data_IF_863885796214
#
_entry.id   IF_863885796214
#
_cell.length_a   1.000
_cell.length_b   1.000
_cell.length_c   1.000
_cell.angle_alpha   90.00
_cell.angle_beta   90.00
_cell.angle_gamma   90.00
#
_symmetry.space_group_name_H-M   'P 1'
#
loop_
_entity.id
_entity.type
_entity.pdbx_description
1 polymer ?
#
# COMPACT_ATOMS: atom_id res chain seq x y z
N UNK A 1 -18.03 14.61 -60.81
CA UNK A 1 -18.10 13.46 -60.36
C UNK A 1 -16.99 13.03 -59.55
N UNK A 2 -16.19 12.52 -60.36
CA UNK A 2 -14.67 11.64 -59.45
C UNK A 2 -14.34 12.65 -58.82
N UNK A 3 -14.30 14.03 -58.76
CA UNK A 3 -13.01 14.86 -58.17
C UNK A 3 -13.86 14.90 -56.33
N UNK A 4 -15.32 15.02 -57.02
CA UNK A 4 -15.72 15.37 -55.65
C UNK A 4 -15.99 14.17 -54.48
N UNK A 5 -16.42 12.64 -54.89
CA UNK A 5 -15.68 11.62 -54.19
C UNK A 5 -14.75 11.27 -53.83
N UNK A 6 -13.47 11.56 -54.62
CA UNK A 6 -11.98 11.61 -54.06
C UNK A 6 -11.67 12.90 -52.88
N UNK A 7 -12.66 13.83 -52.80
CA UNK A 7 -12.72 14.60 -52.12
C UNK A 7 -13.22 14.69 -50.61
N UNK A 8 -14.47 13.68 -50.75
CA UNK A 8 -15.35 13.88 -50.02
C UNK A 8 -14.58 12.09 -48.64
N UNK A 9 -13.87 11.67 -49.84
CA UNK A 9 -13.44 10.48 -49.20
C UNK A 9 -12.02 10.58 -48.38
N UNK A 10 -10.67 11.48 -49.06
CA UNK A 10 -10.04 12.58 -48.30
C UNK A 10 -10.24 12.98 -47.38
N UNK A 11 -11.45 13.67 -46.67
CA UNK A 11 -11.72 14.41 -45.80
C UNK A 11 -12.22 13.69 -44.59
N UNK A 12 -13.27 12.39 -44.97
CA UNK A 12 -13.59 11.61 -44.53
C UNK A 12 -12.58 10.84 -43.54
N UNK A 13 -11.25 10.73 -44.43
CA UNK A 13 -9.93 10.00 -43.63
C UNK A 13 -9.92 10.83 -42.68
N UNK A 14 -9.36 12.16 -42.99
CA UNK A 14 -8.90 13.09 -42.11
C UNK A 14 -9.28 13.36 -40.73
N UNK A 15 -10.45 13.68 -40.74
CA UNK A 15 -11.57 13.29 -39.93
C UNK A 15 -11.50 11.93 -38.94
N UNK A 16 -11.19 10.68 -39.37
CA UNK A 16 -11.30 9.70 -38.89
C UNK A 16 -9.94 9.88 -37.82
N UNK A 17 -8.76 10.34 -38.87
CA UNK A 17 -7.38 10.31 -38.08
C UNK A 17 -6.77 11.20 -37.25
N UNK A 18 -7.86 12.48 -37.20
CA UNK A 18 -7.85 13.63 -36.00
C UNK A 18 -8.63 12.57 -34.58
N UNK A 19 -9.81 12.40 -35.35
CA UNK A 19 -10.24 11.67 -34.29
C UNK A 19 -9.48 10.25 -33.13
N UNK A 20 -8.95 9.54 -33.80
CA UNK A 20 -8.10 9.03 -33.35
C UNK A 20 -6.86 9.45 -32.82
N UNK A 21 -6.26 10.18 -33.29
CA UNK A 21 -5.30 11.04 -32.74
C UNK A 21 -5.67 11.66 -31.46
N UNK A 22 -7.19 12.43 -31.45
CA UNK A 22 -7.63 12.88 -30.26
C UNK A 22 -7.83 11.36 -29.17
N UNK A 23 -8.72 10.27 -29.70
CA UNK A 23 -8.82 9.10 -28.43
C UNK A 23 -7.04 9.16 -27.71
N UNK A 24 -6.26 9.14 -28.87
CA UNK A 24 -5.00 8.60 -27.92
C UNK A 24 -4.54 9.70 -26.75
N UNK A 25 -4.23 11.18 -27.44
CA UNK A 25 -4.82 11.94 -26.57
C UNK A 25 -5.52 12.27 -25.29
N UNK A 26 -6.53 11.56 -25.51
CA UNK A 26 -7.72 12.02 -24.50
C UNK A 26 -7.34 11.22 -23.08
N UNK A 27 -7.19 10.07 -23.43
CA UNK A 27 -6.33 8.83 -22.21
C UNK A 27 -4.72 9.52 -21.13
N UNK A 28 -4.06 10.29 -22.09
CA UNK A 28 -3.06 10.38 -21.86
C UNK A 28 -3.09 11.80 -21.47
N UNK A 29 -4.33 12.66 -21.90
CA UNK A 29 -4.44 13.75 -21.49
C UNK A 29 -5.35 14.10 -20.26
N UNK A 30 -6.31 12.83 -19.94
CA UNK A 30 -7.08 12.56 -18.62
C UNK A 30 -6.12 12.19 -17.04
N UNK A 31 -5.05 11.38 -17.46
CA UNK A 31 -3.93 10.96 -16.82
C UNK A 31 -2.91 12.10 -16.71
N UNK A 32 -2.88 13.45 -17.53
CA UNK A 32 -1.87 14.27 -17.28
C UNK A 32 -3.10 15.25 -16.47
N UNK A 33 -4.37 15.64 -16.96
CA UNK A 33 -4.82 16.18 -15.56
C UNK A 33 -5.27 15.73 -14.49
N UNK A 34 -5.17 14.67 -14.56
CA UNK A 34 -5.62 13.88 -12.97
C UNK A 34 -4.50 14.13 -12.34
N UNK A 35 -2.88 14.15 -12.68
CA UNK A 35 -1.61 13.85 -12.45
C UNK A 35 -2.10 16.04 -12.09
N UNK A 36 -2.09 16.49 -12.79
CA UNK A 36 -1.92 17.89 -12.34
C UNK A 36 -2.82 18.44 -11.33
N UNK A 37 -4.36 18.22 -11.54
CA UNK A 37 -5.27 18.07 -10.04
C UNK A 37 -4.62 17.68 -9.31
N UNK A 38 -4.30 16.36 -9.18
CA UNK A 38 -3.21 16.24 -7.69
C UNK A 38 -2.26 16.85 -7.24
N UNK A 39 -2.00 18.26 -7.64
CA UNK A 39 -1.15 19.12 -7.33
C UNK A 39 -1.52 20.04 -6.86
N UNK A 40 -2.91 20.39 -6.98
CA UNK A 40 -3.86 21.19 -6.67
C UNK A 40 -4.18 21.37 -4.79
N UNK A 41 -4.43 22.58 -5.05
CA UNK A 41 -5.32 22.63 -3.09
C UNK A 41 -6.74 21.29 -3.01
N UNK A 42 -7.13 21.49 -4.30
CA UNK A 42 -8.38 21.15 -4.31
C UNK A 42 -8.55 19.14 -4.63
N UNK A 43 -7.07 18.88 -4.47
CA UNK A 43 -6.92 17.42 -4.77
C UNK A 43 -7.99 16.39 -3.96
N UNK A 44 -8.04 16.65 -2.64
CA UNK A 44 -9.15 15.97 -1.34
C UNK A 44 -10.23 15.49 -2.38
N UNK A 45 -11.06 17.30 -2.89
CA UNK A 45 -12.48 17.64 -3.08
C UNK A 45 -12.69 16.44 -4.41
N UNK A 46 -11.35 16.61 -5.32
CA UNK A 46 -12.22 15.93 -6.50
C UNK A 46 -11.74 14.58 -6.10
N UNK A 47 -10.84 13.87 -5.11
CA UNK A 47 -10.92 12.89 -4.75
C UNK A 47 -12.39 12.17 -4.10
N UNK A 48 -13.10 12.63 -3.47
CA UNK A 48 -13.69 12.63 -2.62
C UNK A 48 -15.02 12.70 -3.97
N UNK A 49 -15.54 13.35 -4.76
CA UNK A 49 -16.30 13.47 -6.14
C UNK A 49 -15.97 12.33 -6.87
N UNK A 50 -14.73 12.24 -7.58
CA UNK A 50 -14.84 10.74 -8.45
C UNK A 50 -14.54 9.58 -7.52
N UNK A 51 -14.56 9.72 -6.39
CA UNK A 51 -14.74 8.34 -5.45
C UNK A 51 -15.77 7.22 -5.77
N UNK A 52 -16.72 7.67 -6.42
CA UNK A 52 -18.24 7.45 -6.45
C UNK A 52 -18.28 6.76 -8.29
N UNK A 53 -17.85 7.04 -8.88
CA UNK A 53 -17.65 6.68 -10.18
C UNK A 53 -16.41 5.92 -10.49
N UNK A 54 -15.45 5.57 -9.83
CA UNK A 54 -14.15 4.83 -10.01
C UNK A 54 -14.70 3.71 -10.32
N UNK A 55 -15.50 2.63 -9.11
CA UNK A 55 -15.77 1.98 -8.99
C UNK A 55 -17.22 1.26 -10.10
N UNK A 56 -17.68 2.19 -10.54
CA UNK A 56 -18.80 2.14 -12.07
C UNK A 56 -17.93 2.11 -13.53
N UNK A 57 -17.00 3.11 -13.52
CA UNK A 57 -15.94 3.03 -14.30
C UNK A 57 -15.56 1.76 -14.97
N UNK A 58 -14.58 0.95 -13.66
CA UNK A 58 -14.19 0.39 -13.69
C UNK A 58 -14.68 -1.12 -13.81
N UNK A 59 -16.05 -1.33 -13.35
CA UNK A 59 -17.46 -1.97 -13.48
C UNK A 59 -17.42 -2.26 -15.27
N UNK A 60 -17.59 -0.94 -15.81
CA UNK A 60 -18.08 -0.76 -17.45
C UNK A 60 -17.22 -1.03 -18.33
N UNK A 61 -15.62 -0.85 -17.60
CA UNK A 61 -14.49 -1.93 -18.54
C UNK A 61 -14.47 -3.09 -18.22
N UNK A 62 -14.73 -3.83 -17.50
CA UNK A 62 -14.61 -4.76 -17.35
C UNK A 62 -15.37 -5.62 -18.04
N UNK A 63 -16.78 -5.34 -18.11
CA UNK A 63 -18.31 -5.48 -18.89
C UNK A 63 -17.72 -5.27 -20.39
N UNK A 64 -17.35 -4.31 -20.30
CA UNK A 64 -17.13 -3.93 -22.14
C UNK A 64 -15.59 -5.02 -22.64
N UNK A 65 -14.75 -5.35 -21.36
CA UNK A 65 -13.62 -5.57 -22.35
C UNK A 65 -13.88 -7.28 -22.36
N UNK A 66 -14.62 -7.53 -21.02
CA UNK A 66 -15.48 -9.25 -21.35
C UNK A 66 -15.94 -9.44 -22.27
N UNK A 67 -17.05 -8.50 -22.87
CA UNK A 67 -17.88 -8.74 -24.16
C UNK A 67 -17.05 -8.86 -25.34
N UNK A 68 -15.68 -7.87 -25.06
CA UNK A 68 -14.75 -8.08 -26.35
C UNK A 68 -13.77 -9.86 -26.23
N UNK A 69 -14.27 -10.78 -25.23
CA UNK A 69 -13.43 -11.94 -25.65
C UNK A 69 -14.13 -13.02 -26.15
N UNK A 70 -13.30 -13.85 -27.45
CA UNK A 70 -13.87 -14.65 -28.37
C UNK A 70 -13.94 -16.24 -27.93
N UNK A 71 -14.97 -16.38 -26.89
CA UNK A 71 -14.99 -17.87 -26.32
C UNK A 71 -14.69 -19.07 -27.30
N UNK A 72 -15.04 -19.31 -28.54
CA UNK A 72 -14.60 -20.14 -28.91
C UNK A 72 -13.16 -19.82 -29.94
N UNK A 73 -12.60 -18.88 -29.81
CA UNK A 73 -11.20 -18.54 -30.23
C UNK A 73 -10.75 -19.25 -29.32
N UNK A 74 -10.56 -19.07 -27.76
CA UNK A 74 -10.23 -19.29 -26.45
C UNK A 74 -9.77 -20.57 -26.77
N UNK A 75 -11.23 -21.28 -26.73
CA UNK A 75 -11.26 -22.97 -26.18
C UNK A 75 -10.50 -23.65 -27.90
N UNK A 76 -10.36 -23.03 -28.82
CA UNK A 76 -9.79 -23.75 -29.81
C UNK A 76 -8.11 -23.29 -29.47
N UNK A 77 -7.52 -22.32 -29.49
CA UNK A 77 -6.41 -22.07 -29.21
C UNK A 77 -6.11 -21.88 -27.40
N UNK A 78 -6.70 -22.56 -26.35
CA UNK A 78 -6.28 -22.66 -25.32
C UNK A 78 -4.86 -22.45 -24.86
N UNK A 79 -4.00 -23.47 -25.60
CA UNK A 79 -2.57 -23.81 -25.46
C UNK A 79 -1.74 -22.53 -25.12
N UNK A 80 -1.99 -22.13 -26.84
CA UNK A 80 -1.54 -20.59 -27.02
C UNK A 80 -2.05 -19.59 -26.11
N UNK A 81 -3.18 -19.77 -25.99
CA UNK A 81 -3.27 -18.32 -24.36
C UNK A 81 -2.47 -18.52 -23.25
N UNK A 82 -2.65 -19.92 -22.84
CA UNK A 82 -1.99 -20.18 -21.95
C UNK A 82 -0.34 -20.05 -22.08
N UNK A 83 0.39 -20.06 -22.88
CA UNK A 83 1.90 -19.77 -23.50
C UNK A 83 1.58 -18.01 -22.94
N UNK A 84 0.87 -18.14 -24.00
CA UNK A 84 1.14 -16.37 -23.82
C UNK A 84 0.79 -15.52 -22.43
N UNK A 85 0.11 -16.04 -22.04
CA UNK A 85 -0.35 -15.58 -20.71
C UNK A 85 0.94 -15.80 -19.63
N UNK A 86 0.95 -17.27 -19.63
CA UNK A 86 2.23 -16.82 -18.80
C UNK A 86 3.73 -16.53 -19.27
N UNK A 87 3.77 -16.29 -20.42
CA UNK A 87 5.19 -15.74 -20.79
C UNK A 87 5.23 -14.28 -20.54
N UNK A 88 3.88 -13.67 -20.91
CA UNK A 88 3.69 -12.26 -20.19
C UNK A 88 3.85 -12.18 -18.85
N UNK A 89 3.17 -13.30 -17.94
CA UNK A 89 3.72 -12.74 -16.36
C UNK A 89 4.96 -13.14 -16.27
N UNK A 90 5.55 -14.20 -16.62
CA UNK A 90 6.99 -14.77 -15.75
C UNK A 90 8.05 -13.84 -16.63
N UNK A 91 7.63 -12.92 -17.78
CA UNK A 91 9.05 -12.36 -18.11
C UNK A 91 8.78 -10.84 -17.57
N UNK A 92 7.39 -10.46 -17.24
CA UNK A 92 7.51 -8.97 -16.28
C UNK A 92 7.85 -9.18 -15.21
N UNK A 93 7.40 -10.31 -14.35
CA UNK A 93 7.26 -10.81 -13.11
C UNK A 93 9.22 -10.33 -13.12
N UNK A 94 9.91 -11.26 -13.78
CA UNK A 94 11.24 -11.47 -13.64
C UNK A 94 11.44 -9.76 -13.91
N UNK A 95 11.50 -9.25 -15.02
CA UNK A 95 12.49 -8.06 -14.88
C UNK A 95 11.75 -6.80 -14.26
N UNK A 96 10.69 -6.93 -13.53
CA UNK A 96 10.62 -5.93 -12.26
C UNK A 96 11.29 -6.72 -11.00
N UNK A 97 10.86 -7.86 -10.83
CA UNK A 97 12.16 -8.65 -9.47
C UNK A 97 13.50 -8.25 -9.91
N UNK A 98 14.10 -7.70 -11.19
CA UNK A 98 15.47 -7.83 -11.15
C UNK A 98 15.55 -6.59 -11.44
N UNK A 99 14.66 -5.73 -11.23
CA UNK A 99 14.79 -3.96 -10.97
C UNK A 99 14.67 -3.76 -9.75
N UNK A 100 13.90 -4.34 -8.86
CA UNK A 100 13.46 -3.98 -7.59
C UNK A 100 14.06 -3.25 -6.99
N UNK A 101 15.80 -3.77 -6.51
CA UNK A 101 16.61 -4.08 -5.72
C UNK A 101 17.47 -2.76 -5.92
N UNK A 102 17.29 -2.56 -7.04
CA UNK A 102 18.22 -1.10 -7.86
C UNK A 102 17.39 -0.27 -6.77
N UNK A 103 15.99 -0.68 -6.94
CA UNK A 103 15.05 1.22 -6.63
C UNK A 103 14.81 1.13 -4.83
N UNK A 104 15.66 -0.15 -4.44
CA UNK A 104 15.50 -0.38 -2.65
C UNK A 104 14.43 -1.14 -2.68
N UNK A 105 14.06 -1.90 -3.06
CA UNK A 105 12.87 -2.79 -2.71
C UNK A 105 13.90 -4.32 -2.01
N UNK A 106 13.41 -4.75 -1.13
CA UNK A 106 13.47 -6.25 -1.01
C UNK A 106 13.49 -7.16 -1.82
N UNK A 107 13.89 -8.55 -1.90
CA UNK A 107 13.79 -9.11 -2.79
C UNK A 107 12.40 -10.12 -2.72
N UNK A 108 11.93 -10.20 -1.40
CA UNK A 108 10.22 -10.56 -1.57
C UNK A 108 9.30 -9.57 -2.01
N UNK A 109 9.30 -7.83 -1.42
CA UNK A 109 8.85 -7.04 -2.05
C UNK A 109 9.03 -6.73 -2.95
N UNK A 110 10.15 -7.07 -4.13
CA UNK A 110 10.30 -6.81 -5.76
C UNK A 110 9.44 -8.16 -6.42
N UNK A 111 9.49 -8.82 -6.03
CA UNK A 111 8.42 -10.48 -6.15
C UNK A 111 7.02 -10.01 -6.35
N UNK A 112 6.43 -9.63 -4.90
CA UNK A 112 5.41 -9.55 -4.65
C UNK A 112 4.83 -8.09 -5.55
N UNK A 113 5.25 -7.42 -5.94
CA UNK A 113 5.82 -5.99 -6.88
C UNK A 113 5.40 -6.73 -8.28
N UNK A 114 6.72 -7.87 -8.76
CA UNK A 114 6.41 -8.06 -9.88
C UNK A 114 5.37 -8.78 -10.54
N UNK A 115 4.59 -9.40 -9.62
CA UNK A 115 3.43 -10.32 -10.09
C UNK A 115 2.47 -9.37 -10.25
N UNK A 116 2.23 -8.47 -9.19
CA UNK A 116 1.30 -7.62 -8.97
C UNK A 116 1.21 -6.43 -9.99
N UNK A 117 2.72 -6.11 -10.97
CA UNK A 117 2.33 -5.40 -12.16
C UNK A 117 2.58 -6.05 -13.46
N UNK A 118 2.64 -7.25 -13.45
CA UNK A 118 2.59 -8.36 -14.80
C UNK A 118 1.41 -8.41 -15.23
N UNK A 119 0.65 -7.78 -15.32
CA UNK A 119 -0.76 -7.70 -16.59
C UNK A 119 -0.39 -6.77 -17.44
N UNK A 120 -1.46 -7.46 -18.81
CA UNK A 120 -1.37 -6.19 -19.69
C UNK A 120 -1.89 -5.19 -19.40
N UNK A 121 -1.59 -3.84 -19.78
CA UNK A 121 -2.02 -2.82 -19.93
C UNK A 121 -3.18 -2.38 -20.50
N UNK A 122 -4.09 -1.52 -19.97
CA UNK A 122 -5.28 -1.04 -21.25
C UNK A 122 -4.87 -0.34 -22.56
N UNK A 123 -3.55 0.20 -22.51
CA UNK A 123 -2.92 0.94 -23.60
C UNK A 123 -2.49 -0.38 -25.06
N UNK A 124 -2.66 -1.56 -24.54
CA UNK A 124 -2.33 -2.63 -25.67
C UNK A 124 -3.45 -2.97 -26.31
N UNK A 125 -4.66 -2.64 -25.65
CA UNK A 125 -5.89 -2.73 -26.64
C UNK A 125 -6.20 -1.81 -28.16
N UNK A 126 -5.48 -0.15 -27.30
CA UNK A 126 -5.19 0.51 -28.59
C UNK A 126 -3.92 0.11 -29.44
N UNK A 127 -2.85 0.16 -29.56
CA UNK A 127 -1.81 -0.34 -29.59
C UNK A 127 -2.25 -1.22 -30.69
N UNK A 128 -3.00 -2.79 -30.31
CA UNK A 128 -3.69 -3.62 -31.52
C UNK A 128 -4.54 -3.63 -32.06
N UNK A 129 -5.37 -2.77 -31.72
CA UNK A 129 -6.31 -2.46 -32.69
C UNK A 129 -5.75 -1.62 -33.67
N UNK A 130 -4.82 -0.37 -33.21
CA UNK A 130 -4.11 0.49 -34.18
C UNK A 130 -3.02 -0.71 -35.54
N UNK A 131 -2.31 -1.22 -34.64
CA UNK A 131 -1.34 -2.33 -35.10
C UNK A 131 -2.82 -3.30 -36.48
N UNK A 132 -3.44 -3.98 -36.34
CA UNK A 132 -4.66 -4.54 -37.10
C UNK A 132 -4.75 -3.61 -38.29
N UNK A 133 -5.40 -3.01 -37.74
CA UNK A 133 -5.90 -1.64 -38.66
C UNK A 133 -4.93 -1.28 -40.04
N UNK A 134 -3.44 -1.03 -39.51
CA UNK A 134 -2.59 -1.29 -40.17
C UNK A 134 -2.30 -2.01 -41.10
N UNK A 135 -2.56 -3.30 -40.83
CA UNK A 135 -2.34 -4.83 -41.63
C UNK A 135 -0.93 -5.42 -41.16
N UNK A 136 -0.30 -4.55 -40.14
CA UNK A 136 0.89 -5.09 -39.30
C UNK A 136 0.39 -6.23 -38.61
N UNK A 137 -0.69 -6.30 -37.95
CA UNK A 137 -1.53 -8.09 -37.25
C UNK A 137 -2.47 -8.49 -37.88
N UNK A 138 -2.25 -9.67 -38.16
CA UNK A 138 -3.76 -10.63 -38.58
C UNK A 138 -4.28 -10.76 -37.42
N UNK A 139 -5.52 -10.56 -37.95
CA UNK A 139 -7.19 -10.36 -37.28
C UNK A 139 -7.10 -11.56 -35.90
N UNK A 140 -6.64 -12.52 -36.25
CA UNK A 140 -6.65 -13.81 -35.48
C UNK A 140 -5.60 -13.57 -34.24
N UNK A 141 -4.23 -13.08 -34.89
CA UNK A 141 -3.68 -12.83 -33.53
C UNK A 141 -3.61 -11.44 -32.72
N UNK A 142 -4.61 -11.08 -33.20
CA UNK A 142 -4.87 -9.74 -32.68
C UNK A 142 -6.02 -9.93 -31.67
N UNK A 143 -7.02 -11.08 -31.96
CA UNK A 143 -7.91 -11.12 -30.82
C UNK A 143 -7.46 -12.17 -29.94
N UNK A 144 -6.44 -12.86 -30.55
CA UNK A 144 -5.62 -13.67 -29.31
C UNK A 144 -4.63 -12.85 -28.39
N UNK A 145 -4.65 -11.48 -28.70
CA UNK A 145 -3.64 -11.03 -27.90
C UNK A 145 -4.50 -10.26 -26.75
N UNK A 146 -5.68 -9.45 -27.35
CA UNK A 146 -6.44 -9.15 -26.16
C UNK A 146 -7.28 -10.16 -25.28
N UNK A 147 -7.36 -11.41 -25.70
CA UNK A 147 -7.95 -12.18 -25.02
C UNK A 147 -6.81 -12.50 -23.54
N UNK A 148 -5.24 -12.58 -23.98
CA UNK A 148 -4.71 -12.57 -23.16
C UNK A 148 -4.20 -11.65 -22.40
N UNK A 149 -4.22 -10.12 -22.61
CA UNK A 149 -4.47 -8.74 -21.72
C UNK A 149 -5.81 -9.19 -21.31
N UNK A 150 -6.91 -9.44 -21.52
CA UNK A 150 -8.31 -8.94 -20.33
C UNK A 150 -8.05 -10.63 -19.11
N UNK A 151 -7.53 -11.62 -19.69
CA UNK A 151 -7.39 -12.52 -18.81
C UNK A 151 -5.87 -12.65 -17.37
N UNK A 152 -4.71 -11.91 -18.21
CA UNK A 152 -3.64 -11.10 -17.49
C UNK A 152 -4.65 -10.29 -16.29
N UNK A 153 -5.40 -9.45 -16.27
CA UNK A 153 -6.30 -8.59 -15.74
C UNK A 153 -6.48 -9.16 -14.62
N UNK A 154 -7.79 -9.72 -15.45
CA UNK A 154 -9.23 -10.96 -14.42
C UNK A 154 -8.11 -11.88 -13.28
N UNK A 155 -7.09 -12.51 -13.46
CA UNK A 155 -5.57 -12.95 -13.03
C UNK A 155 -5.13 -12.41 -11.62
N UNK A 156 -5.04 -11.05 -11.90
CA UNK A 156 -4.05 -10.28 -11.23
C UNK A 156 -4.38 -10.24 -9.64
N UNK A 157 -5.81 -10.31 -9.12
CA UNK A 157 -6.30 -10.56 -8.16
C UNK A 157 -5.51 -11.47 -7.44
N UNK A 158 -5.42 -12.86 -7.68
CA UNK A 158 -4.91 -14.02 -7.41
C UNK A 158 -3.13 -14.09 -7.45
N UNK A 159 -2.69 -13.60 -8.47
CA UNK A 159 -1.43 -12.84 -8.60
C UNK A 159 -1.02 -12.30 -7.06
N UNK A 160 -1.81 -11.68 -6.93
CA UNK A 160 -0.91 -10.44 -6.12
C UNK A 160 -1.32 -11.36 -4.65
N UNK A 161 -2.27 -12.15 -4.36
CA UNK A 161 -2.10 -13.54 -3.28
C UNK A 161 -1.37 -14.25 -2.94
N UNK A 162 -1.05 -14.74 -4.19
CA UNK A 162 0.16 -15.34 -4.80
C UNK A 162 1.52 -15.12 -4.11
N UNK A 163 1.68 -13.93 -4.95
CA UNK A 163 2.79 -12.90 -4.43
C UNK A 163 3.26 -12.60 -3.02
N UNK A 164 1.94 -12.36 -2.33
CA UNK A 164 2.13 -11.86 -0.77
C UNK A 164 2.62 -13.12 -0.26
N UNK A 165 1.96 -14.62 -0.43
CA UNK A 165 2.53 -16.01 -0.01
C UNK A 165 3.64 -16.39 -0.34
N UNK A 166 4.13 -16.33 -1.34
CA UNK A 166 5.71 -16.27 -1.65
C UNK A 166 6.28 -15.46 -0.96
N UNK A 167 6.35 -14.21 -1.29
CA UNK A 167 7.31 -13.11 0.00
C UNK A 167 7.14 -13.75 1.15
N UNK A 168 5.68 -13.67 1.75
CA UNK A 168 6.24 -14.16 3.52
C UNK A 168 6.74 -15.49 3.16
N UNK A 169 6.87 -16.57 2.79
CA UNK A 169 7.48 -17.80 2.62
C UNK A 169 9.06 -17.52 2.66
N UNK A 170 9.17 -16.29 1.80
CA UNK A 170 10.76 -16.21 1.54
C UNK A 170 11.40 -15.48 2.38
N UNK A 171 11.22 -14.77 3.62
CA UNK A 171 10.90 -14.07 4.35
C UNK A 171 10.76 -14.59 5.47
N UNK A 172 10.03 -16.10 5.78
CA UNK A 172 10.43 -17.03 6.74
C UNK A 172 11.92 -17.96 6.26
N UNK A 173 12.26 -18.22 5.22
CA UNK A 173 13.20 -18.96 4.83
C UNK A 173 14.78 -17.97 4.80
N UNK A 174 14.18 -16.74 4.81
CA UNK A 174 15.70 -16.17 4.58
C UNK A 174 16.07 -15.43 5.63
N UNK A 175 15.55 -16.23 6.96
CA UNK A 175 15.69 -15.98 8.07
C UNK A 175 15.96 -14.63 9.29
N UNK A 176 15.12 -13.67 8.73
CA UNK A 176 14.71 -12.75 9.15
C UNK A 176 13.83 -13.07 10.70
N UNK A 177 14.73 -13.35 11.42
CA UNK A 177 14.14 -13.40 12.71
C UNK A 177 13.44 -12.79 12.77
N UNK A 178 11.36 -13.06 12.89
CA UNK A 178 10.59 -12.99 13.38
C UNK A 178 10.58 -13.43 14.72
N UNK A 179 11.58 -12.43 16.00
CA UNK A 179 11.21 -12.89 17.00
C UNK A 179 9.51 -13.49 17.65
N UNK A 180 9.22 -13.86 16.80
CA UNK A 180 7.64 -14.63 17.48
C UNK A 180 7.76 -14.78 19.17
N UNK A 181 8.58 -15.35 19.91
CA UNK A 181 8.92 -15.72 21.21
C UNK A 181 8.40 -14.17 22.06
N UNK A 182 9.36 -13.51 21.41
CA UNK A 182 9.25 -12.09 22.37
C UNK A 182 7.67 -11.36 22.01
N UNK A 183 6.76 -11.82 20.73
CA UNK A 183 5.91 -11.00 20.58
C UNK A 183 5.18 -12.12 21.56
N UNK A 184 5.25 -13.65 21.42
CA UNK A 184 4.15 -14.04 22.25
C UNK A 184 3.76 -13.95 23.78
N UNK A 185 5.37 -13.65 24.21
CA UNK A 185 5.23 -13.38 25.44
C UNK A 185 4.65 -11.99 25.95
N UNK A 186 5.37 -10.86 24.70
CA UNK A 186 4.40 -9.80 25.09
C UNK A 186 2.72 -9.66 25.08
N UNK A 187 2.35 -10.78 24.27
CA UNK A 187 0.87 -11.02 24.35
C UNK A 187 0.60 -11.83 24.80
N UNK A 188 1.09 -12.60 25.70
CA UNK A 188 0.74 -13.27 26.92
C UNK A 188 0.36 -12.71 28.56
N UNK A 189 1.46 -11.10 28.06
CA UNK A 189 0.94 -10.70 29.57
C UNK A 189 -0.23 -9.69 30.13
N UNK A 190 -0.87 -9.61 31.17
CA UNK A 190 -2.02 -8.84 31.32
C UNK A 190 -1.29 -8.08 30.94
N UNK A 191 -1.45 -6.36 30.50
CA UNK A 191 -1.50 -5.38 30.40
C UNK A 191 0.01 -4.27 30.21
N UNK A 192 0.56 -4.96 29.02
CA UNK A 192 1.53 -4.16 28.94
C UNK A 192 1.26 -2.88 28.69
N UNK A 193 2.38 -1.94 28.37
CA UNK A 193 2.69 -0.65 28.37
C UNK A 193 2.88 -0.82 26.46
N UNK A 194 2.09 0.41 26.74
CA UNK A 194 2.20 0.40 24.67
C UNK A 194 2.81 1.98 24.34
N UNK A 195 3.91 1.62 23.47
CA UNK A 195 4.65 3.01 22.47
C UNK A 195 4.39 2.78 21.69
N UNK A 196 3.49 4.32 21.32
CA UNK A 196 3.20 4.39 20.32
C UNK A 196 4.21 5.97 19.45
N UNK A 197 4.64 5.14 18.60
CA UNK A 197 6.40 5.77 17.45
C UNK A 197 7.46 5.31 18.11
N UNK A 198 8.55 4.39 17.68
CA UNK A 198 9.86 4.12 18.01
C UNK A 198 10.56 5.04 16.97
N UNK A 199 10.44 6.10 17.19
CA UNK A 199 11.22 6.70 16.84
C UNK A 199 12.68 7.03 17.57
N UNK A 200 13.84 7.96 18.20
CA UNK A 200 15.03 8.24 18.69
C UNK A 200 14.42 7.94 20.59
N UNK A 201 13.10 9.01 20.68
CA UNK A 201 12.79 9.27 22.17
C UNK A 201 12.04 7.65 22.59
N UNK A 202 11.25 6.94 21.81
CA UNK A 202 10.57 5.60 21.64
C UNK A 202 11.70 4.82 21.97
N UNK A 203 12.84 4.43 21.28
CA UNK A 203 13.72 3.13 21.35
C UNK A 203 14.49 3.68 22.73
N UNK A 204 14.59 5.23 23.75
CA UNK A 204 14.84 5.40 24.67
C UNK A 204 14.42 4.71 25.64
N UNK A 205 12.88 5.35 25.68
CA UNK A 205 11.83 4.47 26.72
C UNK A 205 11.59 2.69 26.50
N UNK A 206 11.45 2.19 25.43
CA UNK A 206 11.93 0.88 25.46
C UNK A 206 13.51 0.40 25.97
N UNK A 207 14.24 0.78 25.56
CA UNK A 207 15.57 0.28 26.55
C UNK A 207 15.31 0.54 28.24
N UNK A 208 14.67 1.90 28.41
CA UNK A 208 14.74 2.32 29.93
C UNK A 208 13.55 1.11 30.53
N UNK A 209 12.89 1.05 29.52
CA UNK A 209 11.12 -0.24 30.29
C UNK A 209 11.77 -1.92 30.40
N UNK A 210 12.79 -2.08 29.24
CA UNK A 210 13.57 -3.37 29.45
C UNK A 210 14.73 -3.54 30.11
N UNK A 211 14.73 -2.81 31.05
CA UNK A 211 16.07 -2.56 31.54
C UNK A 211 15.58 -2.72 33.45
N UNK A 212 15.83 -3.74 34.26
CA UNK A 212 15.51 -4.35 35.64
C UNK A 212 15.81 -3.28 36.56
N UNK A 213 16.48 -2.46 35.81
CA UNK A 213 15.78 -1.11 37.18
C UNK A 213 14.62 -0.32 36.82
N UNK A 214 13.54 -0.51 36.05
CA UNK A 214 12.70 0.43 35.64
C UNK A 214 11.45 -0.37 36.81
N UNK A 215 11.60 -1.81 36.95
CA UNK A 215 10.93 -2.37 37.71
C UNK A 215 11.13 -2.01 39.07
N UNK A 216 10.33 -1.05 40.23
CA UNK A 216 10.28 -0.94 41.57
C UNK A 216 10.37 -2.07 42.19
N UNK A 217 10.89 -2.54 43.05
CA UNK A 217 11.03 -3.17 44.45
C UNK A 217 9.65 -4.00 44.77
N UNK A 218 9.48 -5.11 44.18
CA UNK A 218 8.61 -5.96 44.10
C UNK A 218 8.40 -6.97 43.53
N UNK A 219 8.83 -7.71 42.16
CA UNK A 219 8.23 -8.56 41.38
C UNK A 219 9.51 -8.76 40.54
N UNK A 220 10.11 -9.79 39.97
CA UNK A 220 10.80 -10.58 38.96
C UNK A 220 12.11 -9.71 38.65
N UNK A 221 12.88 -10.08 38.31
CA UNK A 221 14.01 -9.46 37.63
C UNK A 221 14.04 -9.28 35.94
N UNK A 222 12.77 -9.01 35.91
CA UNK A 222 12.38 -8.47 34.08
C UNK A 222 11.83 -7.18 34.09
N UNK A 223 12.48 -6.24 33.44
CA UNK A 223 11.80 -4.52 33.39
C UNK A 223 10.02 -5.18 32.58
N UNK A 224 9.94 -4.30 32.80
CA UNK A 224 8.44 -3.39 32.39
C UNK A 224 8.06 -3.94 30.89
N UNK A 225 7.02 -4.96 31.04
CA UNK A 225 7.00 -5.76 29.55
C UNK A 225 5.74 -4.47 28.60
N UNK A 226 5.99 -3.94 27.74
CA UNK A 226 6.09 -3.63 26.30
C UNK A 226 5.82 -4.09 25.16
N UNK A 227 4.90 -3.09 24.56
CA UNK A 227 4.81 -3.58 22.73
C UNK A 227 5.03 -1.74 22.31
N UNK A 228 5.32 -1.84 21.00
CA UNK A 228 5.60 -0.51 20.34
C UNK A 228 5.13 -0.59 18.97
N UNK A 229 4.29 0.24 18.63
CA UNK A 229 4.14 0.59 16.86
C UNK A 229 4.45 1.34 16.42
N UNK A 230 5.34 1.29 14.99
CA UNK A 230 5.76 2.38 14.15
C UNK A 230 5.08 2.39 12.59
N UNK A 231 5.10 3.60 11.67
CA UNK A 231 4.90 3.69 10.90
C UNK A 231 5.82 3.40 9.77
N UNK A 232 7.20 3.05 10.11
CA UNK A 232 8.43 3.26 9.38
C UNK A 232 8.65 1.39 9.12
N UNK A 233 8.50 0.79 8.52
CA UNK A 233 8.46 -1.02 7.91
C UNK A 233 10.22 -0.98 8.16
N UNK A 234 10.68 -0.16 7.69
CA UNK A 234 12.61 -0.12 7.95
C UNK A 234 12.64 -0.24 9.55
N UNK A 235 12.49 1.11 10.22
CA UNK A 235 12.44 0.95 11.70
C UNK A 235 12.27 -0.21 12.58
N UNK A 236 10.69 -0.53 12.43
CA UNK A 236 10.06 -2.10 12.96
C UNK A 236 11.66 -3.48 12.55
N UNK A 237 11.38 -3.23 11.56
CA UNK A 237 12.48 -4.08 10.72
C UNK A 237 13.73 -4.22 11.56
N UNK A 238 14.42 -3.12 11.76
CA UNK A 238 15.86 -3.11 12.75
C UNK A 238 15.27 -2.86 14.33
N UNK A 239 14.24 -2.95 14.79
CA UNK A 239 14.34 -2.75 16.44
C UNK A 239 13.96 -4.34 16.41
N UNK A 240 12.92 -4.91 15.75
CA UNK A 240 12.67 -6.89 16.00
C UNK A 240 14.01 -6.80 15.50
N UNK A 241 15.04 -7.02 14.66
CA UNK A 241 16.50 -7.35 14.59
C UNK A 241 17.56 -7.57 15.87
N UNK A 242 16.57 -6.14 16.87
CA UNK A 242 17.27 -5.90 18.30
C UNK A 242 16.78 -6.59 19.23
N UNK A 243 15.59 -7.22 18.83
CA UNK A 243 15.05 -8.21 19.98
C UNK A 243 13.93 -7.21 21.13
N UNK A 244 13.43 -6.29 20.30
CA UNK A 244 12.65 -5.31 20.37
C UNK A 244 11.31 -5.70 20.39
N UNK A 245 9.95 -5.77 20.98
CA UNK A 245 8.68 -6.10 20.80
C UNK A 245 8.03 -5.07 19.88
N UNK A 246 8.08 -4.70 18.80
CA UNK A 246 7.53 -3.76 17.84
C UNK A 246 6.98 -3.93 17.12
N UNK A 247 5.49 -3.22 16.61
CA UNK A 247 4.60 -4.13 15.31
C UNK A 247 4.90 -2.87 14.62
N UNK A 248 4.61 -3.12 13.16
CA UNK A 248 4.24 -2.25 11.64
C UNK A 248 2.96 -1.52 12.08
N UNK A 249 2.40 -0.78 12.77
CA UNK A 249 0.89 0.12 12.30
C UNK A 249 0.74 1.43 12.85
N UNK A 250 -0.62 1.70 12.89
CA UNK A 250 -1.00 3.38 13.30
C UNK A 250 -1.24 2.89 14.62
N UNK A 251 -0.31 2.98 16.10
CA UNK A 251 -0.49 2.34 17.37
C UNK A 251 -1.64 3.66 18.05
N UNK A 252 -2.27 4.72 16.81
CA UNK A 252 -2.67 5.56 17.72
C UNK A 252 -4.20 5.42 17.40
N UNK A 253 -4.38 4.24 16.48
CA UNK A 253 -6.07 3.67 15.93
C UNK A 253 -6.25 2.40 17.23
N UNK A 254 -7.41 2.31 17.93
CA UNK A 254 -7.54 1.11 19.29
C UNK A 254 -8.03 0.14 18.66
N UNK A 255 -8.25 0.12 17.16
CA UNK A 255 -8.67 -1.22 16.47
C UNK A 255 -7.31 -2.07 16.25
N UNK A 256 -6.20 -1.55 15.55
CA UNK A 256 -4.91 -1.72 15.88
C UNK A 256 -4.13 -3.05 17.32
N UNK A 257 -4.65 -1.91 18.11
CA UNK A 257 -3.97 -2.29 19.70
C UNK A 257 -4.71 -3.60 19.86
N UNK A 258 -6.24 -3.58 19.68
CA UNK A 258 -7.01 -4.97 19.94
C UNK A 258 -7.10 -5.94 19.33
N UNK A 259 -6.58 -5.82 17.64
CA UNK A 259 -6.21 -6.81 16.80
C UNK A 259 -4.51 -7.20 17.48
N UNK A 260 -3.54 -6.73 17.59
CA UNK A 260 -2.68 -7.28 18.85
C UNK A 260 -2.90 -7.28 19.83
N UNK A 261 -4.06 -8.15 20.24
CA UNK A 261 -4.44 -8.49 21.37
C UNK A 261 -4.56 -7.65 22.91
N UNK A 262 -3.89 -6.36 22.14
CA UNK A 262 -4.01 -5.51 23.76
C UNK A 262 -5.51 -4.27 23.90
N UNK A 263 -6.00 -4.80 24.86
CA UNK A 263 -7.61 -4.95 25.01
C UNK A 263 -7.28 -3.95 26.10
N UNK A 264 -6.80 -3.96 27.03
CA UNK A 264 -6.35 -3.02 28.42
C UNK A 264 -4.72 -2.65 28.43
N UNK A 265 -4.33 -2.20 28.19
CA UNK A 265 -3.03 -1.16 28.33
C UNK A 265 -2.66 -0.75 29.16
N UNK A 266 -1.14 -1.13 30.02
CA UNK A 266 -1.36 -0.66 31.25
C UNK A 266 -1.15 0.78 31.67
N UNK A 267 -0.20 1.47 30.08
CA UNK A 267 -0.04 2.60 30.13
C UNK A 267 0.01 2.92 28.32
N UNK A 268 -0.61 4.03 28.30
CA UNK A 268 0.10 4.47 26.55
C UNK A 268 1.30 5.77 26.45
N UNK A 269 2.14 5.54 25.72
CA UNK A 269 3.10 5.95 25.49
C UNK A 269 3.49 7.14 24.28
N UNK A 270 2.96 8.14 23.91
CA UNK A 270 2.73 8.37 22.48
C UNK A 270 4.08 9.69 22.35
N UNK A 271 5.05 9.22 21.50
CA UNK A 271 6.37 10.04 20.92
C UNK A 271 6.27 10.15 19.80
N UNK A 272 5.13 10.70 19.04
CA UNK A 272 4.90 10.61 17.69
C UNK A 272 5.97 12.59 17.80
N UNK A 273 6.74 12.66 16.47
CA UNK A 273 7.36 13.52 16.30
C UNK A 273 6.52 15.24 16.12
N UNK A 274 5.29 15.16 15.77
CA UNK A 274 4.08 15.24 14.77
C UNK A 274 3.21 16.39 16.17
N UNK A 275 2.98 17.68 15.99
CA UNK A 275 2.05 18.26 16.84
C UNK A 275 1.04 17.70 16.98
N UNK A 276 0.63 17.75 15.85
CA UNK A 276 -1.11 17.86 15.03
C UNK A 276 -1.20 16.23 15.64
N UNK A 277 -0.31 15.52 15.04
CA UNK A 277 -0.29 13.89 15.26
C UNK A 277 -0.51 13.55 16.45
N UNK A 278 0.57 14.17 17.46
CA UNK A 278 0.45 13.86 18.69
C UNK A 278 -1.23 13.89 19.53
N UNK A 279 -1.54 15.15 19.01
CA UNK A 279 -3.09 15.38 19.78
C UNK A 279 -3.94 14.95 19.41
N UNK A 280 -3.68 14.37 18.25
CA UNK A 280 -4.99 13.84 17.61
C UNK A 280 -5.12 12.07 18.20
N UNK A 281 -3.75 11.47 18.20
CA UNK A 281 -3.60 10.16 18.74
C UNK A 281 -4.03 10.46 19.89
N UNK A 282 -3.82 11.47 21.34
CA UNK A 282 -4.47 11.55 22.61
C UNK A 282 -5.55 11.57 22.62
N UNK A 283 -6.32 12.25 21.83
CA UNK A 283 -7.78 12.19 21.75
C UNK A 283 -8.65 11.06 21.26
N UNK A 284 -8.32 10.18 20.29
CA UNK A 284 -8.51 8.69 20.21
C UNK A 284 -8.18 7.68 21.06
N UNK A 285 -7.73 7.45 21.34
CA UNK A 285 -6.91 7.01 22.60
C UNK A 285 -7.70 6.92 24.28
N UNK A 286 -7.95 8.12 24.74
CA UNK A 286 -8.31 9.06 25.54
C UNK A 286 -10.24 8.41 25.34
N UNK A 287 -10.60 8.44 23.82
CA UNK A 287 -12.22 8.43 23.92
C UNK A 287 -12.34 7.01 24.22
N UNK A 288 -11.15 5.69 23.59
CA UNK A 288 -11.68 4.44 23.42
C UNK A 288 -11.16 4.15 24.96
N UNK A 289 -10.19 4.50 25.62
CA UNK A 289 -9.43 3.95 27.01
C UNK A 289 -9.65 5.09 28.12
N UNK A 290 -10.64 5.65 28.28
CA UNK A 290 -11.15 6.57 29.33
C UNK A 290 -10.28 6.76 30.44
N UNK A 291 -10.12 5.19 31.03
CA UNK A 291 -9.52 5.10 32.75
C UNK A 291 -7.69 4.45 32.53
N UNK A 292 -7.26 4.34 31.38
CA UNK A 292 -5.65 3.82 30.83
C UNK A 292 -5.01 5.44 30.85
N UNK A 293 -3.60 5.69 31.87
CA UNK A 293 -2.92 6.87 31.91
C UNK A 293 -2.46 6.80 30.75
N UNK A 294 -2.30 7.76 29.62
CA UNK A 294 -1.94 8.51 28.92
C UNK A 294 -0.71 9.42 28.65
N UNK A 295 0.85 9.34 28.47
CA UNK A 295 2.06 10.35 28.67
C UNK A 295 2.38 10.76 27.13
N UNK A 296 2.10 12.02 27.04
CA UNK A 296 3.04 12.39 25.43
C UNK A 296 3.99 12.81 25.68
N UNK A 297 4.74 13.09 24.39
CA UNK A 297 6.09 14.37 24.71
C UNK A 297 5.51 15.49 23.98
N UNK A 298 5.74 16.42 24.55
CA UNK A 298 5.77 17.45 24.20
C UNK A 298 6.82 18.29 23.67
N UNK A 299 7.16 19.16 22.34
CA UNK A 299 8.07 20.05 22.17
C UNK A 299 8.17 20.95 22.47
N UNK A 300 7.17 22.19 23.12
CA UNK A 300 7.09 23.28 23.52
C UNK A 300 5.83 23.31 24.67
N UNK A 301 5.86 24.25 25.67
CA UNK A 301 4.98 24.77 26.65
C UNK A 301 3.10 24.98 26.02
N UNK A 302 3.24 25.28 24.80
CA UNK A 302 2.15 25.09 23.93
C UNK A 302 1.81 24.12 23.81
N UNK A 303 2.57 22.89 23.04
CA UNK A 303 1.98 21.73 22.80
C UNK A 303 1.88 20.99 24.00
N UNK A 304 2.45 21.31 25.01
CA UNK A 304 1.95 20.63 26.45
C UNK A 304 0.91 20.71 26.68
N UNK A 305 -0.06 22.02 26.62
CA UNK A 305 -1.03 22.13 26.89
C UNK A 305 -2.53 21.67 26.23
N UNK A 306 -1.97 22.01 25.16
CA UNK A 306 -2.88 21.26 23.95
C UNK A 306 -2.91 19.80 24.49
N UNK A 307 -2.03 18.77 24.57
CA UNK A 307 -1.54 17.29 24.41
C UNK A 307 -2.50 17.12 26.19
N UNK A 308 -2.53 18.09 27.09
CA UNK A 308 -3.36 18.00 28.31
C UNK A 308 -4.88 18.06 27.93
N UNK A 309 -5.17 19.06 27.30
CA UNK A 309 -6.52 19.60 27.16
C UNK A 309 -6.96 17.96 26.13
N UNK A 310 -6.30 17.58 25.41
CA UNK A 310 -6.90 16.10 24.14
C UNK A 310 -7.29 15.13 25.15
N UNK A 311 -6.63 15.16 26.59
CA UNK A 311 -6.87 14.36 27.66
C UNK A 311 -5.31 13.66 28.15
N UNK A 312 -4.68 13.83 27.19
CA UNK A 312 -3.02 13.33 28.09
C UNK A 312 -3.18 13.28 29.42
N UNK A 313 -2.46 12.42 30.71
CA UNK A 313 -2.82 12.37 31.89
C UNK A 313 -1.15 13.42 32.54
N UNK A 314 -0.53 13.20 31.62
CA UNK A 314 0.79 13.91 31.73
C UNK A 314 1.41 14.23 30.17
N UNK A 315 2.00 15.32 30.18
CA UNK A 315 3.07 15.55 29.02
C UNK A 315 4.44 16.36 29.58
N UNK A 316 5.45 15.86 28.83
CA UNK A 316 6.72 15.73 28.94
C UNK A 316 7.48 16.81 27.73
N UNK A 317 7.83 17.84 28.59
CA UNK A 317 9.16 18.58 27.48
C UNK A 317 10.00 17.98 27.20
N UNK A 318 10.39 17.64 25.63
CA UNK A 318 11.77 17.25 25.17
C UNK A 318 13.14 17.75 25.75
N UNK A 319 12.89 19.17 25.61
CA UNK A 319 13.58 20.18 26.50
C UNK A 319 14.34 20.26 28.07
N UNK A 320 13.34 19.11 28.47
CA UNK A 320 13.37 19.46 30.69
C UNK A 320 15.05 18.62 30.75
N UNK A 321 16.13 19.09 30.86
CA UNK A 321 17.34 19.30 31.49
C UNK A 321 16.70 19.27 32.61
N UNK A 322 16.86 18.26 33.27
CA UNK A 322 16.88 17.99 35.04
C UNK A 322 18.08 18.41 35.36
#
# INVERSE_FOLDING_TARGET
MLSLLLNYYSESHLLFSFWKILIFFLQLGAFLAGALLAETNFRTQIEAEIRPFRGLLLGLFFVTTGTSIDIQLLLREWPNVLTLLAGLVAIKTAIITTIGPFVGLSLPESIRVGLLLSQGGEFAFVVFSLANRLGVLPLELNRLLIIVVVLSMSLTPFLNEIGQNIAQTIEAQLDIPQDDTILAEAFKASDPVVIIGFGQMGQVLANFLSTPLASGLGGDSAGWRFVAFDLDPSRVKAARKAGFPVLYGDGSRPAVLQTAGINTPKAVMVMYTGREEAVQAVERLRLTYPGIPIYARAEDLSHLLELKSAGATDAILENTEV
#
